data_IF_673463913839
#
_entry.id   IF_673463913839
#
_cell.length_a   1.000
_cell.length_b   1.000
_cell.length_c   1.000
_cell.angle_alpha   90.00
_cell.angle_beta   90.00
_cell.angle_gamma   90.00
#
_symmetry.space_group_name_H-M   'P 1'
#
loop_
_entity.id
_entity.type
_entity.pdbx_description
1 polymer ?
#
# COMPACT_ATOMS: atom_id res chain seq x y z
N UNK A 1 -44.66 -27.19 -7.29
CA UNK A 1 -43.20 -27.88 -8.20
C UNK A 1 -42.16 -26.94 -7.99
N UNK A 2 -41.52 -27.38 -7.77
CA UNK A 2 -40.40 -27.23 -6.97
C UNK A 2 -39.06 -26.73 -8.24
N UNK A 3 -38.42 -25.51 -7.71
CA UNK A 3 -36.97 -24.59 -8.33
C UNK A 3 -36.49 -24.14 -7.18
N UNK A 4 -35.80 -24.75 -6.34
CA UNK A 4 -34.67 -24.40 -5.46
C UNK A 4 -33.62 -23.96 -6.41
N UNK A 5 -33.12 -23.03 -6.77
CA UNK A 5 -31.95 -22.46 -7.56
C UNK A 5 -30.78 -22.62 -6.22
N UNK A 6 -30.59 -23.32 -5.91
CA UNK A 6 -29.04 -23.46 -4.74
C UNK A 6 -28.03 -23.90 -5.91
N UNK A 7 -27.35 -22.09 -5.91
CA UNK A 7 -25.94 -22.46 -6.50
C UNK A 7 -24.73 -21.13 -6.40
N UNK A 8 -23.80 -20.94 -5.62
CA UNK A 8 -22.94 -19.63 -5.63
C UNK A 8 -22.42 -19.24 -3.92
N UNK A 9 -21.50 -20.32 -3.74
CA UNK A 9 -20.80 -20.21 -2.55
C UNK A 9 -20.43 -18.72 -3.08
N UNK A 10 -20.71 -17.34 -3.42
CA UNK A 10 -19.60 -16.52 -3.77
C UNK A 10 -17.98 -16.21 -2.48
N UNK A 11 -17.37 -16.64 -3.06
CA UNK A 11 -15.72 -16.26 -2.41
C UNK A 11 -16.05 -14.97 -2.31
N UNK A 12 -16.15 -14.38 -0.94
CA UNK A 12 -16.07 -13.11 -0.73
C UNK A 12 -14.60 -13.22 -0.66
N UNK A 13 -14.25 -12.59 -2.13
CA UNK A 13 -13.20 -12.06 -2.30
C UNK A 13 -12.63 -11.13 -1.71
N UNK A 14 -12.17 -10.88 -0.67
CA UNK A 14 -11.07 -10.09 0.61
C UNK A 14 -10.16 -9.73 -0.37
N UNK A 15 -10.80 -8.19 -1.06
CA UNK A 15 -9.54 -7.37 -1.77
C UNK A 15 -9.08 -6.74 -0.88
N UNK A 16 -7.86 -7.78 -0.43
CA UNK A 16 -6.84 -7.40 0.71
C UNK A 16 -6.38 -6.17 0.07
N UNK A 17 -6.78 -5.24 0.55
CA UNK A 17 -6.04 -3.78 0.32
C UNK A 17 -4.82 -3.63 0.64
N UNK A 18 -4.18 -3.96 -0.17
CA UNK A 18 -2.46 -4.45 -0.01
C UNK A 18 -1.68 -2.95 0.57
N UNK A 19 -1.29 -2.80 1.86
CA UNK A 19 -0.87 -1.59 2.43
C UNK A 19 0.82 -1.85 2.48
N UNK A 20 1.02 -1.03 1.83
CA UNK A 20 2.57 -0.56 1.85
C UNK A 20 3.47 0.47 3.12
N UNK A 21 4.67 -0.05 3.59
CA UNK A 21 5.16 0.87 4.39
C UNK A 21 6.55 1.11 3.34
N UNK A 22 6.51 2.75 3.34
CA UNK A 22 7.43 3.09 2.66
C UNK A 22 8.07 3.84 3.20
N UNK A 23 9.38 4.04 3.72
CA UNK A 23 10.66 4.69 4.19
C UNK A 23 11.27 5.69 3.33
N UNK A 24 11.78 7.17 3.73
CA UNK A 24 12.20 7.81 2.97
C UNK A 24 11.24 8.36 1.53
N UNK A 25 9.70 8.54 1.75
CA UNK A 25 8.91 8.64 1.13
C UNK A 25 9.33 10.22 0.33
N UNK A 26 9.72 11.18 1.33
CA UNK A 26 10.15 12.64 0.61
C UNK A 26 11.01 12.35 -0.63
N UNK A 27 12.03 11.29 -0.11
CA UNK A 27 13.25 11.73 -1.20
C UNK A 27 12.87 11.19 -3.07
N UNK A 28 13.78 11.69 -3.57
CA UNK A 28 13.49 10.92 -5.02
C UNK A 28 13.25 9.79 -5.60
N UNK A 29 13.55 8.65 -4.80
CA UNK A 29 13.04 7.13 -4.93
C UNK A 29 12.00 6.97 -4.53
N UNK A 30 11.80 7.31 -3.42
CA UNK A 30 10.42 7.32 -2.58
C UNK A 30 9.08 7.58 -2.90
N UNK A 31 9.35 8.93 -3.45
CA UNK A 31 8.05 9.84 -3.98
C UNK A 31 7.49 8.87 -5.46
N UNK A 32 8.86 8.08 -6.10
CA UNK A 32 8.32 7.36 -7.24
C UNK A 32 7.89 6.19 -6.66
N UNK A 33 8.44 5.71 -6.19
CA UNK A 33 7.65 4.24 -5.72
C UNK A 33 6.55 4.49 -4.86
N UNK A 34 6.43 5.19 -4.22
CA UNK A 34 4.78 6.21 -3.76
C UNK A 34 3.69 6.29 -4.61
N UNK A 35 4.34 7.02 -5.67
CA UNK A 35 3.25 6.94 -6.40
C UNK A 35 3.09 6.01 -7.39
N UNK A 36 3.82 5.14 -7.59
CA UNK A 36 3.65 4.11 -8.77
C UNK A 36 3.19 2.58 -7.73
N UNK A 37 3.22 2.32 -6.41
CA UNK A 37 2.30 1.88 -5.55
C UNK A 37 0.60 2.40 -5.51
N UNK A 38 0.51 3.61 -5.39
CA UNK A 38 -0.87 4.35 -5.54
C UNK A 38 -1.38 4.12 -6.70
N UNK A 39 -1.13 3.96 -7.39
CA UNK A 39 -1.39 3.79 -8.84
C UNK A 39 -1.91 2.03 -9.56
N UNK A 40 -0.80 1.40 -8.92
CA UNK A 40 -1.01 -0.13 -8.44
C UNK A 40 -2.65 -0.19 -7.28
N UNK A 41 -2.79 0.39 -7.21
CA UNK A 41 -4.02 0.24 -6.26
C UNK A 41 -3.58 -0.20 -4.52
N UNK A 42 -2.52 0.19 -4.36
CA UNK A 42 -2.40 0.02 -2.94
C UNK A 42 -2.35 1.28 -1.85
N UNK A 43 -2.53 1.03 -0.49
CA UNK A 43 -2.16 1.81 0.28
C UNK A 43 -1.05 2.35 1.10
N UNK A 44 -0.24 3.34 0.66
CA UNK A 44 0.88 3.50 0.97
C UNK A 44 0.69 4.67 2.00
N UNK A 45 1.75 3.76 3.19
CA UNK A 45 1.85 4.72 4.29
C UNK A 45 3.51 5.08 4.39
N UNK A 46 3.62 6.38 4.02
CA UNK A 46 4.78 7.35 3.73
C UNK A 46 5.45 7.34 5.47
N UNK A 47 6.88 7.26 5.74
CA UNK A 47 7.36 7.52 6.45
C UNK A 47 8.79 8.07 6.22
N UNK A 48 8.69 9.65 6.34
CA UNK A 48 10.19 9.84 6.09
C UNK A 48 11.01 10.52 7.39
N UNK A 49 11.69 10.23 7.83
CA UNK A 49 12.63 10.16 8.97
C UNK A 49 13.28 11.81 8.29
N UNK A 50 12.86 12.93 8.81
CA UNK A 50 13.80 14.16 8.47
C UNK A 50 14.25 13.69 9.79
N UNK A 51 15.72 12.71 9.63
CA UNK A 51 16.38 12.21 10.93
C UNK A 51 17.58 13.79 10.65
N UNK A 52 17.93 14.45 11.75
CA UNK A 52 18.82 15.58 11.40
C UNK A 52 20.02 14.52 11.33
N UNK A 53 20.45 13.33 11.02
CA UNK A 53 21.57 12.30 11.33
C UNK A 53 22.81 12.93 10.18
N UNK A 54 22.99 13.77 10.61
CA UNK A 54 24.41 14.14 10.27
C UNK A 54 24.86 15.73 10.85
N UNK A 55 25.11 15.42 12.40
CA UNK A 55 25.86 16.17 12.87
C UNK A 55 27.60 15.94 12.43
N UNK A 56 27.96 15.99 11.45
CA UNK A 56 29.29 15.78 10.78
C UNK A 56 29.90 16.99 11.90
N UNK A 57 30.82 17.04 12.86
CA UNK A 57 31.50 17.77 13.27
C UNK A 57 32.83 17.49 12.98
N UNK A 58 33.39 17.55 11.94
CA UNK A 58 34.93 17.81 11.98
C UNK A 58 35.52 18.48 12.25
#
# INVERSE_FOLDING_TARGET
MRRICRLGTGSMNVTTTRTALVTGVAGFIGFHLARRLLADGWVVIGIDGMTDYYDVRL
#
